data_IF_308993908458
#
_entry.id   IF_308993908458
#
_cell.length_a   1.000
_cell.length_b   1.000
_cell.length_c   1.000
_cell.angle_alpha   90.00
_cell.angle_beta   90.00
_cell.angle_gamma   90.00
#
_symmetry.space_group_name_H-M   'P 1'
#
loop_
_entity.id
_entity.type
_entity.pdbx_description
1 polymer ?
#
# COMPACT_ATOMS: atom_id res chain seq x y z
N UNK A 1 1.82 -1.96 -8.29
CA UNK A 1 1.93 -1.20 -7.29
C UNK A 1 2.71 -2.61 -6.24
N UNK A 2 3.07 -3.86 -6.19
CA UNK A 2 4.17 -4.72 -5.82
C UNK A 2 5.49 -4.64 -6.56
N UNK A 3 5.86 -4.44 -7.74
CA UNK A 3 6.99 -3.57 -8.11
C UNK A 3 7.56 -2.75 -8.15
N UNK A 4 6.51 -1.80 -7.72
CA UNK A 4 7.01 0.12 -7.11
C UNK A 4 7.60 -0.31 -5.85
N UNK A 5 6.93 -0.53 -4.93
CA UNK A 5 7.29 -1.24 -3.33
C UNK A 5 8.41 -2.04 -3.26
N UNK A 6 8.87 -3.02 -3.99
CA UNK A 6 9.83 -3.22 -4.05
C UNK A 6 11.09 -2.71 -4.56
N UNK A 7 10.67 -1.77 -5.30
CA UNK A 7 11.83 -1.21 -5.85
C UNK A 7 11.92 -0.05 -5.37
N UNK A 8 11.17 0.52 -4.14
CA UNK A 8 11.51 1.42 -3.35
C UNK A 8 12.44 0.62 -1.67
N UNK A 9 12.23 -0.69 -2.05
CA UNK A 9 13.44 -1.16 -0.75
C UNK A 9 11.81 -1.85 0.31
N UNK A 10 10.98 -1.86 0.00
CA UNK A 10 9.67 -2.07 0.58
C UNK A 10 9.34 -4.32 0.96
N UNK A 11 9.32 -4.84 1.39
CA UNK A 11 8.34 -6.11 0.86
C UNK A 11 7.19 -6.06 1.01
N UNK A 12 6.73 -6.23 -0.44
CA UNK A 12 5.00 -6.37 -0.45
C UNK A 12 5.34 -7.87 -0.81
N UNK A 13 3.75 -7.97 -0.13
CA UNK A 13 3.02 -10.21 0.04
C UNK A 13 1.65 -9.57 -0.44
N UNK A 14 1.82 -10.01 -1.53
CA UNK A 14 0.13 -10.14 -1.76
C UNK A 14 -0.85 -11.50 -1.65
N UNK A 15 -2.24 -11.66 -0.53
CA UNK A 15 -2.54 -12.75 -0.40
C UNK A 15 -4.18 -12.36 0.03
N UNK A 16 -4.78 -13.43 -0.31
CA UNK A 16 -6.47 -12.80 -0.67
C UNK A 16 -6.80 -11.83 -0.61
N UNK A 17 -6.37 -11.05 -1.70
CA UNK A 17 -6.71 -9.64 -2.43
C UNK A 17 -6.43 -8.51 -1.41
N UNK A 18 -5.48 -8.97 -0.88
CA UNK A 18 -4.74 -7.71 0.47
C UNK A 18 -3.21 -7.64 0.16
N UNK A 19 -2.92 -6.83 -0.40
CA UNK A 19 -1.29 -6.17 -0.63
C UNK A 19 -0.90 -5.78 1.03
N UNK A 20 -0.20 -7.18 1.38
CA UNK A 20 0.66 -6.67 2.93
C UNK A 20 2.06 -5.82 2.40
N UNK A 21 2.78 -5.03 3.18
CA UNK A 21 3.68 -4.70 2.88
C UNK A 21 4.82 -4.25 4.51
N UNK A 22 5.82 -5.04 4.45
CA UNK A 22 6.82 -4.93 5.60
C UNK A 22 5.81 -5.48 7.11
N UNK A 23 4.63 -6.34 6.86
CA UNK A 23 4.11 -6.63 8.26
C UNK A 23 3.36 -5.57 8.76
N UNK A 24 3.37 -4.30 8.44
CA UNK A 24 3.24 -2.50 8.97
C UNK A 24 1.77 -2.12 8.42
N UNK A 25 2.11 -2.46 6.96
CA UNK A 25 0.66 -1.71 6.22
C UNK A 25 -0.30 -3.16 5.01
N UNK A 26 -1.41 -2.69 5.29
CA UNK A 26 -2.19 -3.67 4.30
C UNK A 26 -2.98 -2.37 3.25
N UNK A 27 -2.78 -2.74 2.12
CA UNK A 27 -3.60 -2.16 0.89
C UNK A 27 -4.72 -3.20 0.18
N UNK A 28 -5.63 -2.82 0.01
CA UNK A 28 -6.97 -3.60 -0.37
C UNK A 28 -7.57 -2.72 -1.27
N UNK A 29 -8.11 -2.93 -2.59
CA UNK A 29 -9.00 -2.57 -3.04
C UNK A 29 -10.24 -2.52 -2.87
N UNK A 30 -11.02 -2.12 -2.86
CA UNK A 30 -12.91 -1.60 -2.87
C UNK A 30 -13.52 -2.08 -4.10
N UNK A 31 -14.51 -2.38 -3.87
CA UNK A 31 -15.22 -3.19 -5.36
C UNK A 31 -15.95 -1.69 -5.97
N UNK A 32 -16.11 -0.65 -5.34
CA UNK A 32 -15.83 1.10 -5.76
C UNK A 32 -14.46 1.15 -6.59
N UNK A 33 -13.40 0.03 -6.70
CA UNK A 33 -11.94 0.72 -7.21
C UNK A 33 -11.53 1.34 -6.78
N UNK A 34 -11.63 1.85 -5.37
CA UNK A 34 -10.86 2.80 -4.47
C UNK A 34 -9.74 1.76 -3.74
N UNK A 35 -8.84 2.43 -3.68
CA UNK A 35 -7.51 1.78 -2.69
C UNK A 35 -7.45 2.17 -1.42
N UNK A 36 -7.89 1.55 -0.03
CA UNK A 36 -7.99 1.56 1.15
C UNK A 36 -6.11 0.59 1.70
N UNK A 37 -5.68 2.06 2.15
CA UNK A 37 -4.22 1.61 3.13
C UNK A 37 -4.78 1.51 4.61
N UNK A 38 -4.44 0.12 5.20
CA UNK A 38 -4.76 0.65 6.69
C UNK A 38 -3.18 0.09 6.92
N UNK A 39 -3.37 -0.16 8.34
CA UNK A 39 -1.79 -0.16 9.11
C UNK A 39 -1.52 0.51 10.19
N UNK A 40 -0.59 0.36 10.91
CA UNK A 40 0.12 1.05 12.30
C UNK A 40 0.56 2.38 11.95
N UNK A 41 0.36 2.98 12.53
CA UNK A 41 0.82 4.49 12.70
C UNK A 41 2.42 4.36 12.46
N UNK A 42 3.31 3.91 11.53
CA UNK A 42 4.48 4.19 11.42
C UNK A 42 5.26 5.00 10.47
N UNK A 43 6.71 5.19 10.18
CA UNK A 43 7.31 6.00 9.29
C UNK A 43 7.20 5.07 8.15
N UNK A 44 7.31 3.69 8.17
CA UNK A 44 6.71 3.11 7.06
C UNK A 44 5.27 3.38 6.62
N UNK A 45 4.48 3.22 7.14
CA UNK A 45 3.02 3.65 7.28
C UNK A 45 2.63 5.24 6.26
N UNK A 46 3.11 6.04 6.78
CA UNK A 46 3.42 7.34 6.17
C UNK A 46 4.29 7.20 4.66
N UNK A 47 5.49 6.37 4.50
CA UNK A 47 5.83 6.48 3.00
C UNK A 47 5.17 5.61 2.27
N UNK A 48 4.52 4.52 3.04
CA UNK A 48 4.09 3.86 1.95
C UNK A 48 2.41 4.05 1.45
N UNK A 49 1.87 5.35 2.36
CA UNK A 49 0.76 5.55 2.15
C UNK A 49 0.85 6.92 0.93
N UNK A 50 2.25 7.68 1.11
CA UNK A 50 2.29 8.57 0.35
C UNK A 50 2.80 8.16 -1.13
N UNK A 51 3.27 6.97 -1.33
CA UNK A 51 3.47 6.66 -2.76
C UNK A 51 2.49 6.35 -3.18
N UNK A 52 1.53 5.35 -3.09
CA UNK A 52 0.04 5.00 -2.76
C UNK A 52 -0.79 6.46 -3.29
N UNK A 53 -1.11 7.32 -2.60
CA UNK A 53 -1.69 8.47 -2.97
C UNK A 53 -0.96 9.06 -4.29
N UNK A 54 0.17 9.24 -4.72
CA UNK A 54 1.00 9.62 -5.65
C UNK A 54 0.73 9.20 -6.80
N UNK A 55 0.28 7.77 -6.98
CA UNK A 55 -0.23 6.89 -8.28
C UNK A 55 -1.55 6.48 -8.33
N UNK A 56 -2.32 6.94 -7.01
CA UNK A 56 -3.83 6.49 -7.54
C UNK A 56 -5.07 7.31 -6.91
N UNK A 57 -4.26 8.73 -5.94
CA UNK A 57 -5.34 9.79 -5.77
C UNK A 57 -5.31 10.78 -7.25
N UNK A 58 -6.11 10.69 -7.96
CA UNK A 58 -6.95 11.76 -9.11
C UNK A 58 -7.85 12.49 -7.97
N UNK A 59 -7.12 13.38 -8.19
CA UNK A 59 -7.78 15.17 -7.47
C UNK A 59 -9.15 15.34 -7.82
#
# INVERSE_FOLDING_TARGET
>A
MKNLLAAKGFHPEFSSGVLYVNNVVSIRRNEAGRFHVEGCASEDYYKIRDIVYAQFAIV
#
